data_IF_816844603785
#
_entry.id   IF_816844603785
#
_cell.length_a   1.000
_cell.length_b   1.000
_cell.length_c   1.000
_cell.angle_alpha   90.00
_cell.angle_beta   90.00
_cell.angle_gamma   90.00
#
_symmetry.space_group_name_H-M   'P 1'
#
loop_
_entity.id
_entity.type
_entity.pdbx_description
1 polymer ?
#
# COMPACT_ATOMS: atom_id res chain seq x y z
N UNK A 1 8.56 -4.35 -10.68
CA UNK A 1 9.94 -4.24 -10.76
C UNK A 1 10.49 -3.22 -11.51
N UNK A 2 11.57 -2.13 -11.34
CA UNK A 2 12.43 -1.04 -12.28
C UNK A 2 12.88 -2.14 -13.48
N UNK A 3 13.49 -3.12 -12.96
CA UNK A 3 13.90 -3.94 -14.08
C UNK A 3 13.48 -4.79 -15.16
N UNK A 4 11.98 -4.80 -14.45
CA UNK A 4 11.34 -5.34 -15.76
C UNK A 4 9.86 -4.09 -16.22
N UNK A 5 10.50 -2.87 -15.90
CA UNK A 5 9.40 -2.09 -16.38
C UNK A 5 10.40 -1.05 -17.93
N UNK A 6 9.55 -0.74 -19.03
CA UNK A 6 9.68 -0.23 -19.66
C UNK A 6 8.80 0.63 -20.29
N UNK A 7 9.12 2.16 -20.57
CA UNK A 7 8.38 3.14 -20.67
C UNK A 7 8.29 2.86 -22.06
N UNK A 8 6.90 3.09 -22.47
CA UNK A 8 6.16 2.95 -23.58
C UNK A 8 5.48 1.27 -23.49
N UNK A 9 5.89 0.72 -22.95
CA UNK A 9 4.67 -0.59 -22.79
C UNK A 9 3.60 -0.72 -21.42
N UNK A 10 3.41 0.39 -20.91
CA UNK A 10 2.86 0.61 -19.54
C UNK A 10 1.38 0.29 -19.57
N UNK A 11 0.74 0.06 -20.95
CA UNK A 11 -0.49 -0.02 -21.36
C UNK A 11 -0.45 -1.64 -21.46
N UNK A 12 0.25 -2.60 -22.03
CA UNK A 12 0.26 -3.84 -22.34
C UNK A 12 0.40 -4.25 -21.04
N UNK A 13 1.36 -3.89 -20.05
CA UNK A 13 1.62 -4.30 -18.60
C UNK A 13 0.11 -4.06 -17.65
N UNK A 14 -0.59 -2.91 -18.04
CA UNK A 14 -1.79 -2.87 -17.09
C UNK A 14 -2.70 -3.54 -17.44
N UNK A 15 -3.23 -3.68 -19.14
CA UNK A 15 -3.89 -4.89 -19.68
C UNK A 15 -3.78 -6.06 -19.14
N UNK A 16 -2.55 -6.43 -19.45
CA UNK A 16 -2.76 -8.03 -18.74
C UNK A 16 -2.93 -8.58 -17.26
N UNK A 17 -3.46 -7.26 -16.04
CA UNK A 17 -3.69 -7.39 -14.79
C UNK A 17 -5.09 -6.54 -14.61
N UNK A 18 -5.43 -6.03 -15.31
CA UNK A 18 -6.92 -5.34 -15.48
C UNK A 18 -7.62 -5.16 -16.54
N UNK A 19 -8.92 -5.95 -16.78
CA UNK A 19 -9.90 -6.38 -17.72
C UNK A 19 -10.59 -5.02 -18.38
N UNK A 20 -10.75 -4.01 -17.35
CA UNK A 20 -11.93 -2.80 -17.42
C UNK A 20 -11.34 -1.96 -17.92
N UNK A 21 -9.59 -1.64 -18.38
CA UNK A 21 -9.13 -0.42 -19.03
C UNK A 21 -9.72 -0.10 -19.99
N UNK A 22 -10.28 1.20 -20.55
CA UNK A 22 -10.77 1.67 -21.77
C UNK A 22 -9.90 3.14 -21.82
N UNK A 23 -8.66 3.13 -22.67
CA UNK A 23 -8.32 4.30 -22.93
C UNK A 23 -8.62 5.69 -23.76
N UNK A 24 -10.26 4.76 -23.79
CA UNK A 24 -11.24 6.41 -24.87
C UNK A 24 -11.02 7.24 -23.57
N UNK A 25 -11.41 6.38 -21.96
CA UNK A 25 -12.33 7.09 -20.87
C UNK A 25 -10.80 7.34 -20.17
N UNK A 26 -9.71 6.58 -19.83
CA UNK A 26 -8.96 6.66 -18.79
C UNK A 26 -7.12 6.79 -19.57
N UNK A 27 -6.53 7.69 -18.44
CA UNK A 27 -5.03 7.49 -18.86
C UNK A 27 -4.01 6.87 -18.02
N UNK A 28 -3.23 6.00 -18.40
CA UNK A 28 -2.46 5.34 -17.66
C UNK A 28 -1.78 6.19 -16.89
N UNK A 29 -0.91 6.31 -16.09
CA UNK A 29 0.18 6.78 -15.32
C UNK A 29 0.91 5.85 -14.60
N UNK A 30 2.05 6.27 -13.81
CA UNK A 30 2.79 5.69 -13.20
C UNK A 30 3.36 6.32 -11.97
N UNK A 31 3.86 5.77 -10.72
CA UNK A 31 5.15 6.50 -10.11
C UNK A 31 6.76 5.87 -9.53
N UNK A 32 7.21 6.34 -9.99
CA UNK A 32 8.69 5.49 -9.21
C UNK A 32 8.63 5.41 -7.93
N UNK A 33 8.48 4.47 -7.13
CA UNK A 33 9.11 4.04 -5.84
C UNK A 33 10.43 4.26 -5.65
N UNK A 34 10.95 5.08 -4.98
CA UNK A 34 12.41 5.37 -5.08
C UNK A 34 13.24 4.40 -3.65
N UNK A 35 11.99 4.04 -3.01
CA UNK A 35 12.93 3.16 -1.66
C UNK A 35 12.58 1.66 -2.41
N UNK A 36 11.90 1.70 -3.24
CA UNK A 36 11.46 -0.02 -3.61
C UNK A 36 12.41 -0.61 -5.00
N UNK A 37 12.96 0.61 -5.31
CA UNK A 37 12.97 -0.14 -6.81
C UNK A 37 12.41 -0.53 -7.59
N UNK A 38 11.32 0.00 -7.77
CA UNK A 38 10.03 -0.25 -8.61
C UNK A 38 9.20 0.88 -9.55
N UNK A 39 8.01 0.37 -10.22
CA UNK A 39 7.08 1.51 -10.36
C UNK A 39 5.98 0.84 -10.21
N UNK A 40 5.35 1.82 -9.60
CA UNK A 40 3.41 1.92 -9.50
C UNK A 40 2.71 2.14 -10.42
N UNK A 41 1.98 1.19 -11.61
CA UNK A 41 0.70 1.77 -12.77
C UNK A 41 0.01 2.22 -12.36
N UNK A 42 -1.26 2.74 -12.47
CA UNK A 42 -2.35 3.06 -12.17
C UNK A 42 -3.34 4.39 -13.37
N UNK A 43 -4.44 3.49 -13.57
CA UNK A 43 -5.53 4.66 -14.40
C UNK A 43 -5.77 5.73 -14.06
N UNK A 44 -6.45 6.93 -14.03
CA UNK A 44 -7.22 7.53 -13.93
C UNK A 44 -8.19 7.63 -15.06
N UNK A 45 -9.38 8.56 -15.01
CA UNK A 45 -10.55 8.66 -15.66
C UNK A 45 -10.11 10.24 -16.16
N UNK A 46 -10.19 10.68 -17.37
CA UNK A 46 -9.94 11.48 -17.99
C UNK A 46 -10.67 12.89 -17.27
N UNK A 47 -12.01 12.50 -16.97
CA UNK A 47 -12.64 13.51 -16.57
C UNK A 47 -11.77 14.47 -15.66
N UNK A 48 -11.47 12.96 -14.21
CA UNK A 48 -11.03 13.61 -13.55
C UNK A 48 -9.37 14.26 -13.72
N UNK A 49 -8.64 13.74 -14.62
CA UNK A 49 -7.57 14.59 -15.17
C UNK A 49 -7.99 16.00 -15.56
N UNK A 50 -9.29 15.88 -16.58
CA UNK A 50 -9.73 17.25 -16.81
C UNK A 50 -9.93 18.51 -15.89
N UNK A 51 -10.87 17.68 -15.06
CA UNK A 51 -11.25 18.60 -13.68
C UNK A 51 -10.12 19.41 -12.82
N UNK A 52 -9.02 18.65 -12.90
CA UNK A 52 -8.07 18.98 -12.23
C UNK A 52 -6.72 20.08 -12.94
N UNK A 53 -6.60 19.54 -13.66
CA UNK A 53 -5.78 20.66 -15.11
C UNK A 53 -6.69 22.21 -15.32
N UNK A 54 -8.12 21.94 -14.69
CA UNK A 54 -8.43 23.05 -15.36
C UNK A 54 -8.83 24.25 -14.03
N UNK A 55 -7.96 23.52 -13.11
CA UNK A 55 -7.62 24.68 -11.81
C UNK A 55 -6.04 24.38 -11.60
N UNK A 56 -5.37 23.61 -12.15
CA UNK A 56 -3.84 23.85 -11.95
C UNK A 56 -3.25 23.67 -13.41
N UNK A 57 -2.04 24.25 -13.32
CA UNK A 57 -1.46 24.43 -14.64
C UNK A 57 -0.27 23.25 -14.47
N UNK A 58 -0.01 22.65 -13.11
CA UNK A 58 1.17 21.36 -12.85
C UNK A 58 -0.03 20.03 -12.12
N UNK A 59 0.33 19.48 -12.68
CA UNK A 59 -0.56 18.36 -12.12
C UNK A 59 0.00 17.12 -12.25
N UNK A 60 0.62 16.50 -10.84
CA UNK A 60 1.14 15.08 -10.85
C UNK A 60 0.21 14.34 -9.98
N UNK A 61 -0.04 13.12 -10.49
CA UNK A 61 -0.99 12.12 -10.38
C UNK A 61 0.23 11.43 -9.36
N UNK A 62 -0.35 10.66 -8.07
CA UNK A 62 0.03 10.01 -7.40
C UNK A 62 -1.00 8.90 -6.80
N UNK A 63 -0.69 7.42 -7.08
CA UNK A 63 -1.37 6.91 -6.76
C UNK A 63 -1.70 6.36 -5.08
N UNK A 64 -2.20 6.91 -3.94
CA UNK A 64 -2.42 6.70 -2.70
C UNK A 64 -1.38 5.27 -2.19
N UNK A 65 -1.12 4.32 -3.15
CA UNK A 65 -0.76 3.05 -2.52
C UNK A 65 1.04 2.80 -2.46
N UNK A 66 1.48 4.63 -3.39
CA UNK A 66 3.02 4.96 -3.48
C UNK A 66 3.58 5.53 -1.87
N UNK A 67 2.60 6.48 -1.50
CA UNK A 67 2.73 6.66 -0.42
C UNK A 67 3.04 5.28 0.60
N UNK A 68 1.59 4.52 0.58
CA UNK A 68 1.80 3.91 1.89
C UNK A 68 3.11 2.55 1.59
N UNK A 69 3.64 2.59 0.86
CA UNK A 69 4.52 1.63 0.25
C UNK A 69 5.85 1.82 0.82
N UNK A 70 6.18 2.98 0.46
CA UNK A 70 7.35 3.86 0.30
C UNK A 70 7.35 3.92 2.24
N UNK A 71 6.48 4.12 3.08
CA UNK A 71 6.16 4.42 4.23
C UNK A 71 6.79 2.62 5.38
N UNK A 72 6.20 2.03 4.59
CA UNK A 72 6.90 0.41 4.74
C UNK A 72 7.97 -0.11 4.47
N UNK A 73 8.57 0.58 4.16
CA UNK A 73 10.03 0.30 3.21
C UNK A 73 10.59 1.21 4.18
N UNK A 74 10.50 2.53 5.08
CA UNK A 74 11.20 3.02 5.40
C UNK A 74 10.88 2.44 7.33
N UNK A 75 9.97 1.44 7.29
CA UNK A 75 9.64 1.11 8.74
C UNK A 75 10.57 -0.08 8.41
N UNK A 76 10.28 -1.04 7.73
CA UNK A 76 11.02 -2.36 7.80
C UNK A 76 12.99 -1.67 8.14
N UNK A 77 13.67 -0.59 7.38
CA UNK A 77 14.82 -0.16 7.16
C UNK A 77 15.02 0.72 8.36
N UNK A 78 14.23 1.03 9.46
CA UNK A 78 14.38 1.99 10.19
C UNK A 78 14.60 1.18 11.75
N UNK A 79 13.36 -0.09 11.73
CA UNK A 79 12.71 -0.63 13.20
C UNK A 79 13.12 -2.00 13.19
N UNK A 80 12.93 -3.01 12.17
CA UNK A 80 13.38 -3.83 11.49
C UNK A 80 14.93 -4.35 11.04
N UNK A 81 15.96 -3.49 11.65
CA UNK A 81 17.37 -3.53 10.84
C UNK A 81 18.24 -5.06 11.04
N UNK A 82 17.63 -5.30 12.24
CA UNK A 82 18.72 -6.69 12.97
C UNK A 82 17.78 -7.90 12.58
N UNK A 83 16.30 -8.06 12.15
CA UNK A 83 15.70 -9.15 11.72
C UNK A 83 14.89 -8.79 10.63
N UNK A 84 15.62 -8.65 9.04
CA UNK A 84 14.65 -8.71 7.88
C UNK A 84 14.44 -10.31 7.59
N UNK A 85 14.51 -11.22 8.50
CA UNK A 85 14.33 -12.67 8.15
C UNK A 85 13.24 -12.97 8.36
N UNK A 86 12.33 -12.15 9.06
CA UNK A 86 11.01 -12.77 9.18
C UNK A 86 9.89 -11.74 8.21
N UNK A 87 8.93 -12.79 7.53
CA UNK A 87 7.83 -12.10 6.41
C UNK A 87 7.25 -11.25 7.07
N UNK A 88 6.68 -9.64 6.43
CA UNK A 88 5.93 -9.10 7.24
C UNK A 88 5.32 -8.32 6.44
N UNK A 89 4.00 -8.45 6.47
CA UNK A 89 2.72 -7.97 5.99
C UNK A 89 2.27 -6.65 6.46
N UNK A 90 2.11 -5.40 5.83
CA UNK A 90 1.26 -4.43 5.90
C UNK A 90 0.34 -4.48 4.92
N UNK A 91 -0.90 -4.11 6.21
CA UNK A 91 -2.32 -3.81 5.65
C UNK A 91 -3.11 -2.31 5.98
N UNK A 92 -3.13 -1.63 4.84
CA UNK A 92 -3.71 -0.07 4.82
C UNK A 92 -5.44 -0.71 4.35
N UNK A 93 -6.16 -0.69 5.18
CA UNK A 93 -7.71 -0.97 5.09
C UNK A 93 -8.47 0.35 4.81
N UNK A 94 -8.95 0.25 4.01
CA UNK A 94 -9.72 1.08 3.08
C UNK A 94 -11.53 0.67 3.46
N UNK A 95 -12.21 1.31 3.04
CA UNK A 95 -13.68 1.59 3.55
C UNK A 95 -14.56 -0.39 2.45
N UNK A 96 -13.69 -0.51 1.17
CA UNK A 96 -14.16 -1.44 0.45
C UNK A 96 -12.92 -2.36 -0.63
N UNK A 97 -11.72 -1.94 -0.25
CA UNK A 97 -10.75 -2.58 -0.11
C UNK A 97 -9.74 -2.85 0.57
N UNK A 98 -8.40 -3.50 -0.44
CA UNK A 98 -7.28 -3.50 1.57
C UNK A 98 -6.23 -2.90 0.35
N UNK A 99 -4.98 -2.37 0.64
CA UNK A 99 -3.68 -2.23 0.32
C UNK A 99 -2.85 -3.37 1.35
N UNK A 100 -2.93 -4.49 0.30
CA UNK A 100 -1.86 -5.67 1.35
C UNK A 100 -0.38 -5.83 0.47
N UNK A 101 0.56 -5.46 0.97
CA UNK A 101 1.99 -5.81 0.90
C UNK A 101 2.72 -6.11 1.79
N UNK A 102 3.45 -7.92 1.18
CA UNK A 102 4.20 -8.40 1.65
C UNK A 102 5.89 -8.03 1.85
N UNK A 103 6.64 -7.58 2.37
CA UNK A 103 7.82 -7.80 2.82
C UNK A 103 8.49 -9.17 2.87
N UNK A 104 10.19 -9.16 2.16
CA UNK A 104 10.67 -10.38 2.77
C UNK A 104 12.33 -10.73 2.33
N UNK A 105 12.98 -10.61 3.45
CA UNK A 105 14.10 -10.35 3.33
C UNK A 105 14.80 -8.65 2.72
N UNK A 106 13.93 -8.22 3.30
CA UNK A 106 14.25 -6.82 3.28
C UNK A 106 13.76 -6.13 1.84
N UNK A 107 12.89 -6.83 1.06
CA UNK A 107 12.33 -6.15 -0.29
C UNK A 107 10.90 -6.57 -0.06
N UNK A 108 10.18 -5.69 -1.22
CA UNK A 108 9.31 -6.11 -1.30
C UNK A 108 8.75 -6.95 -2.40
N UNK A 109 7.98 -8.27 -1.87
CA UNK A 109 8.00 -9.62 -2.71
C UNK A 109 6.71 -9.47 -3.33
N UNK A 110 5.08 -8.93 -2.96
CA UNK A 110 4.16 -8.24 -3.24
C UNK A 110 3.99 -7.70 -2.94
N UNK A 111 2.63 -7.00 -3.47
CA UNK A 111 1.81 -6.20 -3.71
C UNK A 111 0.41 -6.15 -3.91
N UNK A 112 -0.43 -5.80 -3.82
CA UNK A 112 -1.79 -5.80 -4.23
C UNK A 112 -2.69 -4.94 -3.57
N UNK A 113 -4.27 -3.96 -4.48
CA UNK A 113 -5.23 -3.78 -3.93
C UNK A 113 -5.95 -5.01 -3.91
N UNK A 114 -6.71 -5.37 -3.07
CA UNK A 114 -7.48 -5.95 -3.32
C UNK A 114 -9.11 -5.66 -2.80
N UNK A 115 -10.08 -5.96 -3.51
CA UNK A 115 -11.68 -5.46 -3.00
C UNK A 115 -11.89 -6.67 -2.10
N UNK A 116 -13.19 -6.56 -1.15
CA UNK A 116 -13.80 -7.29 -0.11
C UNK A 116 -14.94 -7.08 -0.13
N UNK A 117 -16.48 -7.97 0.16
CA UNK A 117 -17.18 -7.81 0.74
C UNK A 117 -17.85 -7.72 1.56
N UNK A 118 -16.85 -8.97 2.22
CA UNK A 118 -16.66 -9.14 3.95
C UNK A 118 -15.37 -9.38 4.52
N UNK A 119 -15.06 -9.47 5.58
CA UNK A 119 -14.02 -9.76 6.39
C UNK A 119 -13.21 -10.87 5.92
N UNK A 120 -13.93 -11.86 6.11
CA UNK A 120 -13.64 -13.48 5.38
C UNK A 120 -12.78 -13.22 4.32
N UNK A 121 -13.18 -12.52 3.30
CA UNK A 121 -12.35 -12.53 1.91
C UNK A 121 -11.31 -12.23 2.17
N UNK A 122 -10.79 -11.07 2.51
CA UNK A 122 -9.56 -10.22 3.49
C UNK A 122 -8.85 -11.44 4.10
N UNK A 123 -9.21 -12.26 4.45
CA UNK A 123 -8.83 -13.20 5.22
C UNK A 123 -8.26 -14.59 4.67
N UNK A 124 -9.18 -14.68 3.70
CA UNK A 124 -8.52 -15.64 2.53
C UNK A 124 -7.51 -15.32 1.64
N UNK A 125 -7.49 -14.05 1.36
CA UNK A 125 -6.60 -13.43 0.47
C UNK A 125 -4.85 -13.37 1.20
N UNK A 126 -5.10 -13.26 2.79
CA UNK A 126 -4.16 -13.33 3.42
C UNK A 126 -3.41 -14.40 3.48
N UNK A 127 -4.45 -15.76 3.81
CA UNK A 127 -3.81 -16.58 4.03
C UNK A 127 -3.36 -17.56 2.58
N UNK A 128 -4.32 -17.34 1.91
CA UNK A 128 -3.72 -17.68 0.21
C UNK A 128 -2.13 -16.75 -0.22
N UNK A 129 -2.39 -15.56 0.33
CA UNK A 129 -1.07 -15.10 -0.45
C UNK A 129 0.32 -15.56 0.53
N UNK A 130 0.33 -16.34 2.09
CA UNK A 130 1.37 -16.85 2.61
C UNK A 130 1.18 -18.04 2.50
N UNK A 131 0.00 -19.08 1.95
CA UNK A 131 0.47 -20.59 1.24
C UNK A 131 1.20 -20.57 0.21
N UNK A 132 0.87 -19.34 -0.69
CA UNK A 132 1.61 -19.09 -2.53
C UNK A 132 3.26 -18.57 -2.33
N UNK A 133 3.41 -18.03 -1.42
CA UNK A 133 4.83 -17.35 -1.37
C UNK A 133 5.49 -18.58 -0.06
N UNK A 134 4.81 -19.42 0.16
CA UNK A 134 5.42 -20.36 1.20
C UNK A 134 6.10 -19.71 1.85
N UNK A 135 5.42 -18.84 2.82
CA UNK A 135 5.91 -17.72 4.06
C UNK A 135 5.33 -18.50 5.41
N UNK A 136 5.98 -18.83 6.29
CA UNK A 136 5.89 -19.41 7.93
C UNK A 136 3.92 -18.13 8.81
N UNK A 137 3.54 -18.10 8.11
CA UNK A 137 2.30 -17.99 9.21
C UNK A 137 2.23 -17.57 10.98
N UNK A 138 3.14 -18.05 11.07
CA UNK A 138 3.67 -18.36 12.48
C UNK A 138 4.70 -17.24 13.28
N UNK A 139 5.09 -16.94 12.20
CA UNK A 139 6.09 -16.27 12.11
C UNK A 139 6.45 -14.91 11.07
N UNK A 140 5.03 -15.12 10.61
CA UNK A 140 4.80 -13.55 9.63
C UNK A 140 3.91 -12.43 10.68
N UNK A 141 4.89 -11.31 10.56
CA UNK A 141 4.13 -10.17 11.24
C UNK A 141 3.19 -9.52 10.56
N UNK A 142 1.97 -9.20 11.28
CA UNK A 142 0.82 -8.28 10.59
C UNK A 142 1.08 -7.17 11.03
N UNK A 143 0.77 -5.76 10.24
CA UNK A 143 0.81 -4.45 10.64
C UNK A 143 -0.51 -3.93 10.17
N UNK A 144 -0.93 -3.47 10.59
CA UNK A 144 -2.64 -2.60 10.44
C UNK A 144 -2.63 -1.09 10.82
N UNK A 145 -3.20 -0.72 9.47
CA UNK A 145 -3.32 0.82 9.19
C UNK A 145 -4.88 1.15 8.48
N UNK A 146 -5.33 2.37 8.33
CA UNK A 146 -6.40 2.40 7.77
C UNK A 146 -7.57 2.60 8.46
N UNK A 147 -8.64 2.21 7.87
CA UNK A 147 -10.32 2.17 8.68
C UNK A 147 -9.90 0.64 9.11
N UNK A 148 -9.46 1.05 10.85
CA UNK A 148 -9.54 -0.24 11.69
C UNK A 148 -9.63 0.49 13.06
N UNK A 149 -10.24 0.39 13.85
CA UNK A 149 -10.40 0.53 15.49
C UNK A 149 -9.79 -0.26 16.39
N UNK A 150 -8.29 0.08 16.95
CA UNK A 150 -7.73 -1.13 17.33
C UNK A 150 -7.43 -0.60 18.54
N UNK A 151 -7.51 -1.79 19.65
CA UNK A 151 -7.55 -3.29 19.68
C UNK A 151 -8.52 -3.40 19.28
N UNK A 152 -10.27 -3.21 19.36
CA UNK A 152 -11.52 -3.75 19.48
C UNK A 152 -12.01 -3.89 17.98
N UNK A 153 -11.09 -3.68 16.91
CA UNK A 153 -11.96 -4.02 15.73
C UNK A 153 -12.06 -5.45 15.62
N UNK A 154 -13.47 -5.94 14.81
CA UNK A 154 -13.61 -7.38 14.82
C UNK A 154 -12.31 -8.14 13.72
N UNK A 155 -11.55 -7.29 12.36
CA UNK A 155 -10.98 -7.58 12.00
C UNK A 155 -9.68 -8.12 12.43
N UNK A 156 -8.75 -7.44 13.51
CA UNK A 156 -7.82 -7.85 13.99
C UNK A 156 -8.30 -9.34 15.35
N UNK A 157 -9.22 -9.07 15.72
CA UNK A 157 -9.93 -10.99 16.16
C UNK A 157 -10.00 -11.78 15.13
N UNK A 158 -10.46 -11.47 14.10
CA UNK A 158 -10.44 -12.37 13.16
C UNK A 158 -8.98 -12.64 12.29
N UNK A 159 -8.23 -12.01 12.09
CA UNK A 159 -7.01 -12.22 11.65
C UNK A 159 -5.86 -12.91 12.90
N UNK A 160 -6.09 -12.71 13.89
CA UNK A 160 -5.50 -13.18 15.44
C UNK A 160 -6.07 -14.86 15.20
N UNK A 161 -6.57 -15.47 14.22
CA UNK A 161 -7.51 -17.10 14.62
C UNK A 161 -6.21 -17.87 13.49
N UNK A 162 -5.46 -16.82 12.75
CA UNK A 162 -4.25 -17.56 11.98
C UNK A 162 -2.90 -16.93 12.15
N UNK A 163 -2.76 -15.48 12.42
CA UNK A 163 -1.47 -14.97 12.94
C UNK A 163 -1.51 -14.86 14.11
N UNK A 164 0.05 -15.19 15.02
CA UNK A 164 0.54 -14.98 16.01
C UNK A 164 0.40 -13.35 16.70
N UNK A 165 0.95 -12.81 15.83
CA UNK A 165 1.62 -11.51 15.49
C UNK A 165 1.13 -10.00 14.64
N UNK A 166 0.12 -9.61 15.44
CA UNK A 166 -0.67 -8.10 14.81
C UNK A 166 -0.57 -7.48 15.30
N UNK A 167 -0.35 -6.27 15.24
CA UNK A 167 0.13 -5.25 15.59
C UNK A 167 -0.36 -3.61 14.89
N UNK A 168 -0.41 -2.64 15.82
CA UNK A 168 -0.75 -1.27 14.80
C UNK A 168 0.18 -0.68 13.51
N UNK A 169 0.08 0.11 12.83
CA UNK A 169 0.74 0.36 12.06
C UNK A 169 0.68 1.83 11.80
N UNK A 170 1.52 2.85 12.67
CA UNK A 170 1.27 4.33 12.63
C UNK A 170 2.07 5.27 11.61
N UNK A 171 2.07 5.73 10.84
CA UNK A 171 3.02 6.36 9.75
C UNK A 171 3.77 7.42 10.56
N UNK A 172 3.47 8.24 11.77
CA UNK A 172 3.98 9.35 12.54
C UNK A 172 5.08 9.00 12.78
N UNK A 173 5.74 7.74 13.37
CA UNK A 173 6.98 7.67 14.27
C UNK A 173 7.65 7.71 13.16
N UNK A 174 8.06 7.79 11.76
CA UNK A 174 8.84 8.82 11.14
C UNK A 174 8.96 9.80 10.82
N UNK A 175 8.41 10.51 11.02
CA UNK A 175 8.27 11.81 11.08
C UNK A 175 7.97 13.40 11.87
N UNK A 176 8.57 14.43 11.59
CA UNK A 176 8.71 15.38 13.23
C UNK A 176 7.11 16.04 12.33
N UNK A 177 6.44 16.74 13.04
CA UNK A 177 4.60 17.14 12.60
C UNK A 177 4.59 18.11 13.47
N UNK A 178 3.76 19.07 12.95
CA UNK A 178 3.45 20.25 13.56
C UNK A 178 2.03 20.17 14.55
N UNK A 179 2.76 20.63 15.67
CA UNK A 179 1.34 20.43 16.75
C UNK A 179 -0.02 20.16 16.30
N UNK A 180 -0.49 21.22 15.51
CA UNK A 180 -1.56 21.95 15.08
C UNK A 180 -2.21 20.50 14.07
N UNK A 181 -1.21 19.32 13.23
CA UNK A 181 -1.98 18.30 12.98
C UNK A 181 -2.02 17.16 13.81
N UNK A 182 -1.14 17.25 14.80
CA UNK A 182 -1.49 16.21 16.44
C UNK A 182 -2.65 16.48 16.87
N UNK A 183 -3.33 16.94 16.96
CA UNK A 183 -4.43 17.36 17.36
C UNK A 183 -5.87 16.56 16.07
N UNK A 184 -5.57 16.51 14.97
CA UNK A 184 -6.42 15.66 14.03
C UNK A 184 -6.06 13.69 13.80
N UNK A 185 -6.69 13.33 14.18
CA UNK A 185 -6.78 11.40 14.54
C UNK A 185 -6.20 11.40 13.24
N UNK A 186 -7.13 11.82 11.91
CA UNK A 186 -6.85 11.30 10.43
C UNK A 186 -5.27 11.37 10.29
N UNK A 187 -4.46 12.56 10.77
CA UNK A 187 -3.20 12.51 10.66
C UNK A 187 -2.66 11.18 10.55
N UNK A 188 -2.75 10.59 12.20
CA UNK A 188 -1.75 9.15 12.65
C UNK A 188 -1.88 7.96 11.09
N UNK A 189 -3.12 7.91 10.23
CA UNK A 189 -2.96 7.15 9.66
C UNK A 189 -3.04 7.50 8.06
N UNK A 190 -3.28 8.58 7.52
CA UNK A 190 -3.46 8.88 6.39
C UNK A 190 -1.92 8.77 5.52
N UNK A 191 -1.84 8.54 4.52
CA UNK A 191 -0.51 7.96 3.78
C UNK A 191 -0.33 9.44 2.93
N UNK A 192 -1.25 10.25 2.78
CA UNK A 192 -1.27 11.35 1.62
C UNK A 192 -0.58 12.50 2.56
N UNK A 193 -0.40 13.25 3.95
CA UNK A 193 0.58 13.59 4.59
C UNK A 193 2.35 13.02 4.03
N UNK A 194 2.68 11.97 3.50
CA UNK A 194 4.08 11.09 3.07
C UNK A 194 4.04 11.42 1.84
N UNK A 195 2.94 11.99 0.97
CA UNK A 195 3.35 11.83 -0.50
C UNK A 195 4.45 13.06 -0.47
N UNK A 196 5.33 13.71 -0.23
CA UNK A 196 6.35 14.86 -0.72
C UNK A 196 7.49 13.93 -0.53
N UNK A 197 7.60 13.05 0.37
CA UNK A 197 8.64 12.45 0.76
C UNK A 197 8.93 11.20 0.04
N UNK A 198 7.85 11.20 -1.26
CA UNK A 198 8.03 9.83 -2.15
C UNK A 198 8.22 10.09 -3.35
N UNK A 199 8.65 11.67 -3.31
CA UNK A 199 8.84 12.32 -4.94
C UNK A 199 10.12 12.89 -4.98
N UNK A 200 11.16 13.02 -3.94
CA UNK A 200 12.26 13.30 -3.87
C UNK A 200 13.09 12.74 -4.20
#
# INVERSE_FOLDING_TARGET
PSSLFEEGKNIDLFNFNFEDFDSATEKIFYNKLNHLNAYMLFSLGNNIIEQWLSVSEYGNFFHRASAFLEVCMLFQNEYLKDDKTHPLIFIDVLDKSVFLSLFYLGKLAFFNQINFVQLQDMIFFLVKLTETLKVDIKKTEIFLSGNINFPKDKTISEIKKFFLHVYPFEFLNFFTTSPALKSLPVYKVNSLFNLPFCVS
#
